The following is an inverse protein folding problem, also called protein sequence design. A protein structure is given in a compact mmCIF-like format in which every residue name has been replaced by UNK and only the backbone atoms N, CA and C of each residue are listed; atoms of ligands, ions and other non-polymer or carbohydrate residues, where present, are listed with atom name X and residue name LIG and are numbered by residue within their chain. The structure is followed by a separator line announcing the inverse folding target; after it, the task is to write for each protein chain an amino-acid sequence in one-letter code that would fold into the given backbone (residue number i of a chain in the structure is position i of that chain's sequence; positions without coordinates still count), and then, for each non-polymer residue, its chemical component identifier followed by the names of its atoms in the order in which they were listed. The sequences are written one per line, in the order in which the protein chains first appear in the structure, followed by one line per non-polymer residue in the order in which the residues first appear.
data_IF_094330569800
#
_entry.id   IF_094330569800
#
_cell.length_a   1.000
_cell.length_b   1.000
_cell.length_c   1.000
_cell.angle_alpha   90.00
_cell.angle_beta   90.00
_cell.angle_gamma   90.00
#
_symmetry.space_group_name_H-M   'P 1'
#
loop_
_entity.id
_entity.type
_entity.pdbx_description
1 polymer ?
#
# COMPACT_ATOMS: atom_id res chain seq x y z
N UNK A 1 25.11 11.09 20.79
CA UNK A 1 24.09 11.58 19.85
C UNK A 1 23.41 9.88 20.32
N UNK A 2 21.68 10.12 20.82
CA UNK A 2 21.00 9.00 20.81
C UNK A 2 20.66 8.72 19.13
N UNK A 3 20.78 7.46 18.97
CA UNK A 3 20.26 6.92 17.68
C UNK A 3 18.15 6.72 17.80
N UNK A 4 17.79 7.72 17.45
CA UNK A 4 16.33 8.10 17.49
C UNK A 4 16.00 6.48 16.34
N UNK A 5 15.04 5.22 17.41
CA UNK A 5 14.40 4.41 16.78
C UNK A 5 13.78 4.41 15.41
N UNK A 6 14.00 4.22 14.45
CA UNK A 6 12.69 4.76 13.86
C UNK A 6 11.35 3.58 14.04
N UNK A 7 10.61 3.73 13.89
CA UNK A 7 9.29 3.83 13.81
C UNK A 7 8.52 3.23 12.43
N UNK A 8 8.22 2.37 12.11
CA UNK A 8 7.50 2.08 10.98
C UNK A 8 6.11 2.61 11.35
N UNK A 9 5.62 4.18 10.36
CA UNK A 9 4.37 3.95 10.36
C UNK A 9 3.46 2.87 9.78
N UNK A 10 1.98 3.14 10.23
CA UNK A 10 0.50 2.29 9.57
C UNK A 10 1.54 1.95 8.22
N UNK A 11 1.17 0.86 7.04
CA UNK A 11 1.41 1.30 5.57
C UNK A 11 0.00 0.94 5.14
N UNK A 12 -0.73 2.04 4.44
CA UNK A 12 -1.67 1.24 3.25
C UNK A 12 -1.14 1.05 1.69
N UNK A 13 -0.81 0.44 0.97
CA UNK A 13 -0.38 -0.05 -0.33
C UNK A 13 -1.59 -0.61 -1.18
N UNK A 14 -1.98 -0.29 -2.49
CA UNK A 14 -2.94 -0.32 -3.33
C UNK A 14 -2.28 -0.43 -4.87
N UNK A 15 -2.91 -1.02 -5.67
CA UNK A 15 -2.63 -1.40 -6.87
C UNK A 15 -3.62 -2.05 -7.75
N UNK A 16 -3.96 -1.40 -8.91
CA UNK A 16 -4.53 -1.65 -9.95
C UNK A 16 -3.91 -3.42 -10.65
N UNK A 17 -4.48 -4.41 -10.68
CA UNK A 17 -4.10 -5.90 -11.24
C UNK A 17 -3.27 -5.52 -12.75
N UNK A 18 -3.81 -4.65 -13.41
CA UNK A 18 -3.79 -4.15 -15.08
C UNK A 18 -3.16 -2.78 -14.86
N UNK A 19 -2.03 -2.69 -13.98
CA UNK A 19 -1.25 -1.75 -13.73
C UNK A 19 -0.22 -2.40 -13.92
N UNK A 20 1.14 -1.60 -14.68
CA UNK A 20 2.58 -2.11 -15.02
C UNK A 20 3.62 -2.49 -13.80
N UNK A 21 2.95 -1.94 -12.87
CA UNK A 21 3.91 -2.06 -11.42
C UNK A 21 3.26 -3.30 -10.79
N UNK A 22 2.12 -3.88 -11.34
CA UNK A 22 1.47 -4.86 -10.39
C UNK A 22 2.45 -5.95 -10.01
N UNK A 23 3.47 -6.51 -10.64
CA UNK A 23 4.62 -7.49 -9.83
C UNK A 23 4.97 -7.07 -8.85
N UNK A 24 5.47 -5.68 -9.13
CA UNK A 24 6.05 -4.91 -8.22
C UNK A 24 5.60 -4.46 -6.48
N UNK A 25 4.49 -4.41 -7.03
CA UNK A 25 3.57 -4.25 -5.73
C UNK A 25 3.52 -5.91 -5.17
N UNK A 26 3.03 -6.78 -5.71
CA UNK A 26 2.82 -8.48 -5.45
C UNK A 26 4.20 -8.67 -4.89
N UNK A 27 5.74 -8.40 -4.86
CA UNK A 27 6.86 -8.23 -4.85
C UNK A 27 7.11 -8.21 -3.14
N UNK A 28 6.74 -6.57 -3.22
CA UNK A 28 6.93 -5.70 -1.75
C UNK A 28 6.03 -6.30 -0.76
N UNK A 29 4.77 -6.71 -1.38
CA UNK A 29 3.72 -7.22 -0.15
C UNK A 29 4.15 -8.29 0.67
N UNK A 30 4.83 -9.14 -0.65
CA UNK A 30 5.49 -11.00 -0.29
C UNK A 30 6.43 -10.22 1.02
N UNK A 31 7.77 -9.20 0.37
CA UNK A 31 8.71 -8.51 1.53
C UNK A 31 8.40 -8.12 2.83
N UNK A 32 6.94 -7.86 2.94
CA UNK A 32 6.18 -6.84 4.07
C UNK A 32 6.02 -7.87 5.19
N UNK A 33 5.22 -8.90 4.28
CA UNK A 33 4.63 -10.18 5.01
C UNK A 33 6.08 -11.36 5.62
N UNK A 34 7.13 -11.04 5.26
CA UNK A 34 7.96 -11.99 5.75
C UNK A 34 8.92 -11.46 6.28
N UNK A 35 8.81 -10.04 6.77
CA UNK A 35 9.43 -8.98 7.82
C UNK A 35 8.72 -9.07 8.73
N UNK A 36 7.13 -9.38 8.85
CA UNK A 36 6.29 -9.48 9.95
C UNK A 36 5.64 -7.98 9.65
N UNK A 37 5.64 -7.59 8.76
CA UNK A 37 5.59 -5.23 9.33
C UNK A 37 3.96 -5.66 8.33
N UNK A 38 3.38 -5.10 9.24
CA UNK A 38 1.93 -4.60 9.24
C UNK A 38 1.92 -3.45 8.23
N UNK A 39 0.47 -4.07 7.62
CA UNK A 39 0.25 -3.57 6.38
C UNK A 39 -1.11 -3.84 5.78
N UNK A 40 -2.02 -2.81 5.14
CA UNK A 40 -3.28 -2.92 4.58
C UNK A 40 -2.89 -3.05 3.07
N UNK A 41 -3.18 -3.76 2.31
CA UNK A 41 -3.20 -4.47 0.78
C UNK A 41 -3.60 -4.07 0.28
N UNK A 42 -4.37 -3.38 -1.23
CA UNK A 42 -5.41 -3.36 -1.84
C UNK A 42 -5.37 -3.96 -3.08
N UNK A 43 -5.66 -4.66 -3.99
CA UNK A 43 -5.57 -5.38 -5.03
C UNK A 43 -6.54 -5.71 -5.96
N UNK A 44 -7.30 -4.61 -6.56
CA UNK A 44 -8.55 -4.47 -7.23
C UNK A 44 -8.31 -4.27 -8.78
N UNK A 45 -9.21 -4.42 -9.32
CA UNK A 45 -9.19 -3.81 -11.17
C UNK A 45 -8.94 -2.62 -10.85
N UNK A 46 -8.25 -2.68 -12.29
CA UNK A 46 -7.97 -0.86 -12.43
C UNK A 46 -6.39 -0.96 -12.96
N UNK A 47 -6.16 0.29 -13.65
CA UNK A 47 -4.77 0.30 -14.01
C UNK A 47 -3.84 1.51 -13.59
N UNK A 48 -2.89 1.80 -14.37
CA UNK A 48 -1.76 3.41 -14.00
C UNK A 48 -3.01 4.66 -14.27
N UNK A 49 -3.99 4.84 -13.68
CA UNK A 49 -4.55 5.85 -13.92
C UNK A 49 -5.30 6.37 -12.55
N UNK A 50 -6.40 7.86 -12.93
CA UNK A 50 -6.79 8.86 -12.36
C UNK A 50 -8.39 8.19 -11.67
N UNK A 51 -8.89 7.14 -12.56
CA UNK A 51 -9.79 6.52 -11.83
C UNK A 51 -9.74 5.65 -11.07
N UNK A 52 -8.79 5.14 -11.08
CA UNK A 52 -8.41 4.36 -9.68
C UNK A 52 -7.62 4.98 -8.54
N UNK A 53 -7.28 6.01 -8.60
CA UNK A 53 -6.74 6.54 -7.47
C UNK A 53 -7.79 7.10 -6.86
N UNK A 54 -8.63 8.32 -7.78
CA UNK A 54 -9.81 9.19 -7.17
C UNK A 54 -10.48 7.63 -6.21
N UNK A 55 -11.06 6.77 -6.83
CA UNK A 55 -11.01 5.52 -5.98
C UNK A 55 -10.70 5.07 -4.42
N UNK A 56 -9.11 5.09 -4.53
CA UNK A 56 -8.32 4.49 -3.80
C UNK A 56 -8.07 5.93 -2.45
N UNK A 57 -8.24 6.93 -3.11
CA UNK A 57 -7.72 7.99 -2.17
C UNK A 57 -9.14 8.54 -1.12
N UNK A 58 -10.32 7.76 -1.36
CA UNK A 58 -11.58 7.52 -0.48
C UNK A 58 -11.22 6.43 0.93
N UNK A 59 -10.72 5.62 0.23
CA UNK A 59 -10.48 4.59 1.03
C UNK A 59 -8.94 4.56 1.72
N UNK A 60 -8.55 5.67 1.35
CA UNK A 60 -7.38 6.02 2.20
C UNK A 60 -7.77 6.63 3.09
N UNK A 61 -8.60 7.66 2.89
CA UNK A 61 -9.06 8.87 3.95
C UNK A 61 -9.75 8.21 4.79
N UNK A 62 -10.83 7.14 4.60
CA UNK A 62 -11.71 6.08 5.33
C UNK A 62 -10.88 5.20 6.71
N UNK A 63 -9.39 4.99 6.12
CA UNK A 63 -8.69 4.11 6.91
C UNK A 63 -7.92 5.08 7.83
N UNK A 64 -7.23 5.92 7.48
CA UNK A 64 -6.80 6.99 8.39
C UNK A 64 -7.71 7.61 9.17
N UNK A 65 -8.77 7.85 8.92
CA UNK A 65 -10.08 8.10 10.48
C UNK A 65 -10.64 7.11 11.04
N UNK A 66 -10.06 5.58 10.92
CA UNK A 66 -10.41 4.50 11.61
C UNK A 66 -9.36 4.42 12.56
#
# INVERSE_FOLDING_TARGET
MKKKEKVIPELYIACGKDDFLFEDHVAFKAFLDKEKINHVSIENDGTHDWAYWDLQILSVLNWIKS
#
